data_IF_116397898302
#
_entry.id   IF_116397898302
#
_cell.length_a   1.000
_cell.length_b   1.000
_cell.length_c   1.000
_cell.angle_alpha   90.00
_cell.angle_beta   90.00
_cell.angle_gamma   90.00
#
_symmetry.space_group_name_H-M   'P 1'
#
loop_
_entity.id
_entity.type
_entity.pdbx_description
1 polymer ?
#
# COMPACT_ATOMS: atom_id res chain seq x y z
N UNK A 1 -6.42 12.70 2.07
CA UNK A 1 -5.40 11.53 1.66
C UNK A 1 -4.81 11.10 0.27
N UNK A 2 -3.56 11.08 0.21
CA UNK A 2 -3.03 11.31 -1.08
C UNK A 2 -4.11 10.11 -2.29
N UNK A 3 -4.60 9.37 -1.77
CA UNK A 3 -5.54 8.07 -2.55
C UNK A 3 -6.49 8.79 -2.68
N UNK A 4 -6.86 9.69 -2.54
CA UNK A 4 -8.34 10.41 -2.91
C UNK A 4 -8.04 11.49 -3.59
N UNK A 5 -6.59 12.48 -3.85
CA UNK A 5 -6.52 13.22 -4.96
C UNK A 5 -6.10 13.16 -5.41
N UNK A 6 -5.54 11.66 -6.11
CA UNK A 6 -4.47 11.17 -7.00
C UNK A 6 -5.37 9.89 -7.14
N UNK A 7 -6.20 9.94 -8.47
CA UNK A 7 -6.76 8.76 -9.02
C UNK A 7 -5.64 7.42 -9.67
N UNK A 8 -5.28 6.69 -8.55
CA UNK A 8 -4.13 5.90 -9.01
C UNK A 8 -4.36 4.82 -9.68
N UNK A 9 -4.10 4.22 -10.39
CA UNK A 9 -4.13 3.13 -11.44
C UNK A 9 -4.43 1.67 -10.67
N UNK A 10 -4.77 0.90 -10.74
CA UNK A 10 -4.56 -0.87 -10.24
C UNK A 10 -3.21 -1.13 -10.55
N UNK A 11 -2.09 -1.56 -9.69
CA UNK A 11 -1.06 -1.75 -10.09
C UNK A 11 0.00 -0.43 -9.41
N UNK A 12 -0.63 0.29 -8.63
CA UNK A 12 0.32 1.45 -7.93
C UNK A 12 1.22 0.22 -7.61
N UNK A 13 2.62 0.34 -6.70
CA UNK A 13 3.85 -0.02 -6.77
C UNK A 13 3.58 0.50 -4.96
N UNK A 14 3.50 0.59 -3.88
CA UNK A 14 4.37 0.76 -2.60
C UNK A 14 5.27 0.21 -2.05
N UNK A 15 6.48 1.06 -2.42
CA UNK A 15 7.57 0.35 -1.36
C UNK A 15 7.71 0.81 -0.35
N UNK A 16 8.05 -0.16 0.81
CA UNK A 16 8.53 0.19 2.05
C UNK A 16 9.58 -0.60 2.92
N UNK A 17 9.72 -0.09 3.75
CA UNK A 17 10.98 -1.37 4.96
C UNK A 17 9.87 -2.63 5.93
N UNK A 18 11.03 -3.27 6.47
CA UNK A 18 9.86 -4.25 6.60
C UNK A 18 9.36 -3.78 8.42
N UNK A 19 9.19 -2.19 8.19
CA UNK A 19 9.05 -1.90 10.32
C UNK A 19 7.32 -2.85 9.99
N UNK A 20 6.88 -2.97 11.46
CA UNK A 20 6.08 -3.55 12.13
C UNK A 20 5.00 -3.01 11.52
N UNK A 21 4.58 -1.38 11.44
CA UNK A 21 3.54 -0.63 11.11
C UNK A 21 3.13 -0.86 9.48
N UNK A 22 4.51 -1.37 8.51
CA UNK A 22 4.15 -1.59 7.01
C UNK A 22 3.84 -3.69 6.71
N UNK A 23 4.67 -4.21 7.86
CA UNK A 23 3.83 -5.73 8.04
C UNK A 23 2.71 -6.12 8.36
N UNK A 24 2.38 -5.21 9.07
CA UNK A 24 1.26 -5.26 9.61
C UNK A 24 -0.13 -5.89 8.81
N UNK A 25 -0.98 -6.88 9.22
CA UNK A 25 -2.13 -7.26 8.29
C UNK A 25 -3.00 -6.36 8.31
N UNK A 26 -3.34 -5.05 9.26
CA UNK A 26 -4.58 -4.00 8.62
C UNK A 26 -3.66 -3.07 7.65
N UNK A 27 -2.26 -3.00 7.58
CA UNK A 27 -1.74 -1.86 6.37
C UNK A 27 -1.86 -2.84 5.03
N UNK A 28 -1.90 -4.11 5.17
CA UNK A 28 -1.76 -5.19 3.86
C UNK A 28 -3.38 -5.10 3.25
N UNK A 29 -4.40 -4.98 4.19
CA UNK A 29 -5.56 -5.18 3.58
C UNK A 29 -6.11 -3.77 3.19
N UNK A 30 -5.63 -2.85 3.50
CA UNK A 30 -5.13 -1.22 3.32
C UNK A 30 -4.72 -1.15 1.83
N UNK A 31 -3.71 -1.98 1.39
CA UNK A 31 -3.09 -1.78 0.08
C UNK A 31 -3.90 -2.82 -0.61
N UNK A 32 -4.54 -4.26 -0.61
CA UNK A 32 -5.39 -4.64 -1.11
C UNK A 32 -6.74 -3.84 -1.60
N UNK A 33 -7.19 -3.66 -0.95
CA UNK A 33 -8.67 -2.54 -0.72
C UNK A 33 -8.48 -1.22 -2.08
N UNK A 34 -7.50 -0.91 -2.04
CA UNK A 34 -6.89 0.16 -3.11
C UNK A 34 -6.69 -0.58 -4.43
N UNK A 35 -5.73 -1.64 -4.31
CA UNK A 35 -5.65 -2.64 -5.76
C UNK A 35 -4.44 -2.05 -6.27
N UNK A 36 -3.05 -1.93 -4.81
CA UNK A 36 -1.85 -1.80 -4.86
C UNK A 36 -0.70 -2.49 -4.14
N UNK A 37 0.26 -2.94 -5.03
CA UNK A 37 1.00 -3.71 -4.66
C UNK A 37 2.47 -3.61 -3.70
N UNK A 38 2.17 -4.06 -2.53
CA UNK A 38 3.16 -4.06 -1.12
C UNK A 38 4.77 -4.49 -2.03
N UNK A 39 5.53 -3.60 -1.74
CA UNK A 39 7.01 -4.29 -1.81
C UNK A 39 8.04 -3.60 -0.85
N UNK A 40 8.48 -4.68 0.20
CA UNK A 40 9.00 -4.31 1.07
C UNK A 40 10.65 -5.24 1.33
N UNK A 41 11.41 -3.84 1.61
CA UNK A 41 12.76 -4.09 1.61
C UNK A 41 13.76 -3.96 3.26
#
# INVERSE_FOLDING_TARGET
MAIHNQKPTKELIVHSDRGSQYCSHEYRNILEQYGFQGSMS
#
